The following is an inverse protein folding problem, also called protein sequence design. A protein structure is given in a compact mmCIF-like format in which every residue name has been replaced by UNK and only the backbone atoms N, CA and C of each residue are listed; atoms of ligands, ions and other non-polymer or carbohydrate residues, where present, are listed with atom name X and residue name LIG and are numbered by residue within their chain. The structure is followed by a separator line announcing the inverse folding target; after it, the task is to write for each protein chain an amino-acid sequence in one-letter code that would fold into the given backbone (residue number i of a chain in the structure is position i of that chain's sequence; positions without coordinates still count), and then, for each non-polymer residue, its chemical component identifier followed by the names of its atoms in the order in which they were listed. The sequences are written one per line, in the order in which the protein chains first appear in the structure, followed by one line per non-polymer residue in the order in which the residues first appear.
data_IF_568135751699
#
_entry.id   IF_568135751699
#
_cell.length_a   1.000
_cell.length_b   1.000
_cell.length_c   1.000
_cell.angle_alpha   90.00
_cell.angle_beta   90.00
_cell.angle_gamma   90.00
#
_symmetry.space_group_name_H-M   'P 1'
#
loop_
_entity.id
_entity.type
_entity.pdbx_description
1 polymer ?
#
# COMPACT_ATOMS: atom_id res chain seq x y z
N UNK A 1 -24.21 50.56 -29.32
CA UNK A 1 -25.55 50.31 -29.48
C UNK A 1 -25.91 48.78 -29.71
N UNK A 2 -27.14 48.75 -28.18
CA UNK A 2 -27.59 47.61 -28.53
C UNK A 2 -29.29 48.81 -28.92
N UNK A 3 -30.01 48.60 -29.31
CA UNK A 3 -31.43 47.08 -28.31
C UNK A 3 -31.87 46.24 -29.61
N UNK A 4 -32.70 45.16 -29.05
CA UNK A 4 -33.51 44.67 -28.30
C UNK A 4 -35.11 43.99 -29.01
N UNK A 5 -35.35 42.93 -27.88
CA UNK A 5 -36.70 42.85 -28.02
C UNK A 5 -37.50 42.16 -29.24
N UNK A 6 -38.19 41.43 -28.86
CA UNK A 6 -39.39 41.13 -27.97
C UNK A 6 -40.51 39.95 -28.60
N UNK A 7 -40.78 39.24 -27.36
CA UNK A 7 -41.51 37.68 -27.48
C UNK A 7 -43.20 38.09 -27.49
N UNK A 8 -43.81 37.19 -28.25
CA UNK A 8 -45.34 36.91 -28.03
C UNK A 8 -45.52 35.48 -29.58
N UNK A 9 -45.81 34.63 -29.04
CA UNK A 9 -47.10 34.36 -28.18
C UNK A 9 -48.47 33.58 -29.32
N UNK A 10 -48.42 32.05 -29.17
CA UNK A 10 -49.68 31.80 -29.00
C UNK A 10 -50.79 31.22 -30.93
N UNK A 11 -50.72 29.62 -31.11
CA UNK A 11 -51.90 29.08 -31.22
C UNK A 11 -52.16 28.08 -31.94
N UNK A 12 -52.34 27.14 -31.02
CA UNK A 12 -53.02 25.69 -31.12
C UNK A 12 -53.03 24.66 -32.65
N UNK A 13 -52.81 23.75 -32.17
CA UNK A 13 -53.30 22.29 -32.41
C UNK A 13 -53.87 22.20 -34.49
N UNK A 14 -53.41 21.37 -34.88
CA UNK A 14 -54.11 20.08 -35.45
C UNK A 14 -53.11 19.00 -35.66
N UNK A 15 -52.86 17.99 -35.12
CA UNK A 15 -52.66 16.64 -35.86
C UNK A 15 -52.92 16.22 -37.08
N UNK A 16 -51.72 16.28 -38.31
CA UNK A 16 -52.47 14.78 -39.26
C UNK A 16 -50.63 14.46 -39.54
N UNK A 17 -51.03 13.02 -39.68
CA UNK A 17 -50.00 11.56 -39.81
C UNK A 17 -49.74 11.80 -41.27
N UNK A 18 -48.43 11.47 -41.91
CA UNK A 18 -47.05 11.80 -42.94
C UNK A 18 -47.76 9.97 -43.90
N UNK A 19 -48.15 10.03 -44.51
CA UNK A 19 -48.13 9.28 -46.03
C UNK A 19 -47.04 8.79 -46.68
N UNK A 20 -46.07 7.83 -46.27
CA UNK A 20 -44.88 7.28 -47.29
C UNK A 20 -45.43 7.17 -48.73
N UNK A 21 -44.01 7.63 -49.22
CA UNK A 21 -44.04 7.13 -50.71
C UNK A 21 -42.29 6.91 -51.18
N UNK A 22 -41.82 5.73 -50.91
CA UNK A 22 -40.23 5.61 -51.45
C UNK A 22 -40.26 3.89 -51.32
N UNK A 23 -40.42 3.42 -52.64
CA UNK A 23 -40.27 1.88 -52.64
C UNK A 23 -38.62 2.44 -52.78
N UNK A 24 -38.18 1.59 -51.20
CA UNK A 24 -36.72 0.52 -51.59
C UNK A 24 -36.91 -0.81 -51.87
N UNK A 25 -36.20 -1.06 -52.93
CA UNK A 25 -35.46 -2.54 -54.03
C UNK A 25 -35.15 -3.29 -52.68
N UNK A 26 -36.09 -4.01 -52.33
CA UNK A 26 -36.05 -5.21 -51.45
C UNK A 26 -34.95 -6.13 -51.80
N UNK A 27 -33.98 -6.40 -50.89
CA UNK A 27 -33.06 -7.17 -51.10
C UNK A 27 -33.95 -9.07 -50.85
N UNK A 28 -33.53 -9.51 -52.94
CA UNK A 28 -34.44 -10.72 -52.59
C UNK A 28 -33.33 -11.80 -52.20
N UNK A 29 -33.41 -12.72 -51.29
CA UNK A 29 -32.27 -13.69 -50.96
C UNK A 29 -31.90 -12.99 -49.31
N UNK A 30 -32.41 -12.58 -48.73
CA UNK A 30 -31.90 -11.97 -47.51
C UNK A 30 -32.62 -12.88 -46.32
N UNK A 31 -32.50 -13.87 -45.52
CA UNK A 31 -32.90 -14.37 -44.19
C UNK A 31 -34.11 -13.94 -43.74
N UNK A 32 -35.38 -14.21 -43.64
CA UNK A 32 -36.54 -13.48 -43.19
C UNK A 32 -36.43 -12.87 -42.02
N UNK A 33 -36.60 -11.84 -41.23
CA UNK A 33 -36.39 -10.65 -40.16
C UNK A 33 -37.16 -11.39 -38.78
N UNK A 34 -38.03 -12.80 -39.04
CA UNK A 34 -38.51 -13.15 -38.26
C UNK A 34 -38.32 -14.43 -37.54
N UNK A 35 -37.68 -15.73 -38.85
CA UNK A 35 -37.03 -16.69 -38.39
C UNK A 35 -35.94 -16.52 -39.03
N UNK A 36 -34.92 -15.79 -39.26
CA UNK A 36 -33.72 -15.38 -39.43
C UNK A 36 -32.48 -16.48 -38.49
N UNK A 37 -32.66 -16.69 -37.16
CA UNK A 37 -31.77 -16.75 -36.48
C UNK A 37 -32.06 -18.82 -36.48
N UNK A 38 -33.47 -18.97 -37.07
CA UNK A 38 -33.63 -20.51 -37.57
C UNK A 38 -33.05 -20.80 -38.74
N UNK A 39 -32.89 -19.99 -39.59
CA UNK A 39 -32.57 -19.91 -41.03
C UNK A 39 -31.07 -20.24 -40.63
N UNK A 40 -30.33 -19.21 -39.75
CA UNK A 40 -29.04 -19.57 -39.70
C UNK A 40 -28.85 -20.18 -39.14
N UNK A 41 -28.86 -21.06 -38.45
CA UNK A 41 -28.99 -22.64 -37.19
C UNK A 41 -29.30 -23.87 -38.38
N UNK A 42 -29.61 -23.35 -39.46
CA UNK A 42 -29.68 -24.27 -40.59
C UNK A 42 -28.38 -24.39 -41.30
N UNK A 43 -27.72 -23.71 -41.56
CA UNK A 43 -26.49 -23.73 -41.95
C UNK A 43 -25.05 -24.17 -41.19
N UNK A 44 -24.43 -24.99 -41.81
CA UNK A 44 -23.83 -26.21 -41.20
C UNK A 44 -22.69 -25.65 -40.12
N UNK A 45 -21.91 -24.31 -40.76
CA UNK A 45 -21.30 -23.08 -39.99
C UNK A 45 -21.66 -22.88 -38.81
N UNK A 46 -22.89 -22.26 -39.05
CA UNK A 46 -23.87 -21.54 -37.67
C UNK A 46 -24.47 -22.30 -37.25
N UNK A 47 -24.41 -23.60 -36.94
CA UNK A 47 -25.15 -24.93 -35.82
C UNK A 47 -24.35 -24.88 -35.01
N UNK A 48 -25.79 -24.16 -33.88
CA UNK A 48 -25.39 -24.27 -32.36
C UNK A 48 -25.15 -25.72 -31.97
N UNK A 49 -26.28 -26.74 -32.77
CA UNK A 49 -26.17 -28.00 -32.38
C UNK A 49 -26.26 -29.14 -33.81
N UNK A 50 -25.54 -30.19 -33.16
CA UNK A 50 -25.70 -31.03 -34.62
C UNK A 50 -26.61 -31.62 -34.59
N UNK A 51 -27.67 -32.03 -36.01
CA UNK A 51 -28.42 -33.24 -35.74
C UNK A 51 -28.10 -34.85 -34.91
N UNK A 52 -29.19 -35.07 -34.73
CA UNK A 52 -28.30 -36.79 -34.10
C UNK A 52 -28.07 -37.66 -35.20
N UNK A 53 -29.09 -37.67 -36.52
CA UNK A 53 -28.83 -38.30 -36.92
C UNK A 53 -28.39 -37.99 -38.28
N UNK A 54 -27.21 -37.49 -39.48
CA UNK A 54 -26.77 -37.09 -40.76
C UNK A 54 -26.65 -37.96 -41.97
N UNK A 55 -27.46 -37.81 -42.88
CA UNK A 55 -27.27 -39.17 -43.80
C UNK A 55 -26.36 -38.75 -45.19
N UNK A 56 -25.17 -39.19 -44.81
CA UNK A 56 -24.16 -39.33 -45.33
C UNK A 56 -24.22 -39.54 -46.75
N UNK A 57 -25.35 -39.89 -47.37
CA UNK A 57 -25.77 -40.07 -48.90
C UNK A 57 -26.51 -39.28 -49.67
N UNK A 58 -26.70 -37.95 -48.38
CA UNK A 58 -27.44 -36.87 -48.99
C UNK A 58 -27.06 -35.38 -48.54
N UNK A 59 -26.01 -35.27 -47.60
CA UNK A 59 -25.23 -34.30 -47.37
C UNK A 59 -23.80 -34.70 -46.65
N UNK A 60 -22.91 -35.34 -47.94
CA UNK A 60 -21.46 -35.74 -47.41
C UNK A 60 -20.60 -34.69 -47.17
N UNK A 61 -20.96 -32.88 -47.34
CA UNK A 61 -20.00 -32.00 -47.00
C UNK A 61 -20.26 -32.02 -45.45
N UNK A 62 -21.77 -32.26 -45.06
CA UNK A 62 -22.08 -31.84 -43.99
C UNK A 62 -21.45 -33.03 -42.31
N UNK A 63 -21.55 -34.38 -42.81
CA UNK A 63 -21.02 -35.71 -42.62
C UNK A 63 -19.72 -35.31 -42.41
N UNK A 64 -18.66 -34.98 -43.26
CA UNK A 64 -17.23 -34.76 -43.11
C UNK A 64 -17.06 -33.45 -42.32
N UNK A 65 -17.74 -32.40 -42.39
CA UNK A 65 -17.62 -31.29 -41.42
C UNK A 65 -18.41 -31.62 -39.78
N UNK A 66 -19.26 -32.65 -39.81
CA UNK A 66 -19.65 -33.99 -38.41
C UNK A 66 -17.94 -34.13 -38.62
N UNK A 67 -17.46 -35.73 -39.11
CA UNK A 67 -16.32 -36.19 -38.79
C UNK A 67 -14.93 -35.25 -38.28
N UNK A 68 -14.83 -33.85 -39.31
CA UNK A 68 -13.79 -32.50 -38.44
C UNK A 68 -14.38 -32.20 -37.57
N UNK A 69 -15.25 -31.73 -36.74
CA UNK A 69 -15.57 -31.14 -35.67
C UNK A 69 -15.99 -31.85 -34.19
N UNK A 70 -16.67 -32.94 -34.45
CA UNK A 70 -17.11 -34.09 -33.37
C UNK A 70 -16.83 -35.70 -34.11
N UNK A 71 -15.12 -35.73 -34.38
CA UNK A 71 -14.39 -36.61 -34.20
C UNK A 71 -14.12 -37.09 -32.62
N UNK A 72 -15.12 -37.76 -31.53
CA UNK A 72 -15.90 -37.96 -30.53
C UNK A 72 -15.04 -38.76 -29.62
N UNK A 73 -13.70 -39.69 -30.99
CA UNK A 73 -12.79 -40.76 -30.52
C UNK A 73 -10.96 -39.81 -30.49
N UNK A 74 -11.43 -38.76 -30.50
CA UNK A 74 -9.87 -38.27 -30.38
C UNK A 74 -9.46 -38.38 -28.74
N UNK A 75 -8.51 -39.10 -28.43
CA UNK A 75 -7.81 -40.14 -27.25
C UNK A 75 -7.50 -38.13 -26.60
N UNK A 76 -8.19 -38.11 -25.47
CA UNK A 76 -7.79 -36.98 -24.68
C UNK A 76 -6.50 -36.63 -24.08
N UNK A 77 -5.46 -38.06 -24.72
CA UNK A 77 -3.79 -37.52 -24.42
C UNK A 77 -3.29 -36.53 -25.57
N UNK A 78 -3.97 -37.36 -27.18
CA UNK A 78 -3.71 -36.30 -28.40
C UNK A 78 -4.25 -34.95 -28.54
N UNK A 79 -5.37 -34.37 -27.83
CA UNK A 79 -5.87 -33.12 -27.76
C UNK A 79 -5.13 -32.12 -27.13
N UNK A 80 -4.81 -33.02 -25.57
CA UNK A 80 -3.54 -32.22 -25.02
C UNK A 80 -2.12 -31.98 -25.31
N UNK A 81 -1.51 -33.08 -26.39
CA UNK A 81 -0.47 -32.65 -27.11
C UNK A 81 -1.06 -31.44 -27.88
N UNK A 82 -1.69 -31.70 -29.02
CA UNK A 82 -2.11 -30.24 -29.73
C UNK A 82 -1.96 -29.26 -28.92
N UNK A 83 -2.86 -28.76 -27.66
CA UNK A 83 -2.81 -27.80 -26.94
C UNK A 83 -1.67 -27.84 -26.42
N UNK A 84 -0.17 -28.88 -26.01
CA UNK A 84 0.81 -28.22 -25.82
C UNK A 84 1.50 -27.55 -26.92
N UNK A 85 1.58 -28.20 -28.36
CA UNK A 85 2.25 -27.66 -29.55
C UNK A 85 1.85 -26.24 -29.95
N UNK A 86 0.31 -25.67 -29.42
CA UNK A 86 0.02 -24.69 -29.46
C UNK A 86 0.24 -23.40 -28.70
N UNK A 87 0.28 -24.09 -27.51
CA UNK A 87 1.18 -23.53 -25.98
C UNK A 87 2.71 -23.25 -26.49
N UNK A 88 2.94 -24.15 -26.96
CA UNK A 88 4.64 -23.82 -27.28
C UNK A 88 4.89 -22.97 -28.90
N UNK A 89 3.82 -22.41 -29.60
CA UNK A 89 3.88 -21.58 -31.02
C UNK A 89 3.87 -20.51 -30.13
N UNK A 90 2.92 -20.03 -29.47
CA UNK A 90 2.75 -18.59 -28.31
C UNK A 90 3.83 -18.35 -27.65
N UNK A 91 4.85 -19.36 -27.44
CA UNK A 91 5.66 -19.18 -26.30
C UNK A 91 7.06 -18.91 -27.02
N UNK A 92 6.91 -19.34 -28.24
CA UNK A 92 8.09 -18.77 -29.45
C UNK A 92 7.85 -17.32 -29.30
N UNK A 93 6.55 -17.30 -30.25
CA UNK A 93 6.25 -15.43 -30.01
C UNK A 93 6.28 -15.01 -29.20
N UNK A 94 6.42 -15.42 -27.92
CA UNK A 94 6.73 -14.86 -26.54
C UNK A 94 5.40 -13.92 -26.48
N UNK A 95 4.19 -14.44 -26.60
CA UNK A 95 3.04 -14.43 -26.27
C UNK A 95 2.37 -15.25 -25.59
N UNK A 96 3.18 -14.85 -24.25
CA UNK A 96 2.97 -15.71 -22.81
C UNK A 96 1.26 -15.78 -21.98
N UNK A 97 0.60 -15.14 -22.78
CA UNK A 97 -1.07 -14.98 -21.75
C UNK A 97 -1.64 -15.79 -22.63
N UNK A 98 -1.22 -16.42 -24.22
CA UNK A 98 -1.72 -17.03 -25.24
C UNK A 98 -1.20 -18.21 -24.46
N UNK A 99 -0.03 -18.41 -24.67
CA UNK A 99 0.45 -19.51 -24.24
C UNK A 99 -0.28 -20.76 -22.89
N UNK A 100 -0.24 -19.77 -21.68
CA UNK A 100 -0.91 -20.12 -20.49
C UNK A 100 -2.69 -20.31 -20.77
N UNK A 101 -3.60 -19.94 -21.70
CA UNK A 101 -4.74 -20.51 -21.88
C UNK A 101 -4.21 -21.83 -22.37
N UNK A 102 -3.61 -21.86 -23.88
CA UNK A 102 -3.65 -23.26 -24.44
C UNK A 102 -3.01 -24.73 -23.59
N UNK A 103 -2.21 -24.31 -22.31
CA UNK A 103 -1.44 -24.94 -22.01
C UNK A 103 -2.76 -25.54 -20.68
N UNK A 104 -3.66 -24.58 -20.21
CA UNK A 104 -4.83 -24.64 -19.18
C UNK A 104 -5.60 -25.60 -20.10
N UNK A 105 -5.76 -25.18 -21.26
CA UNK A 105 -6.36 -25.98 -21.84
C UNK A 105 -6.65 -27.68 -22.12
N UNK A 106 -5.24 -27.46 -22.36
CA UNK A 106 -4.73 -28.92 -22.81
C UNK A 106 -4.73 -29.55 -20.77
N UNK A 107 -4.15 -29.30 -19.84
CA UNK A 107 -4.25 -29.65 -18.73
C UNK A 107 -6.27 -30.13 -18.20
N UNK A 108 -6.95 -29.28 -18.79
CA UNK A 108 -8.35 -29.73 -18.76
C UNK A 108 -9.08 -30.84 -19.46
N UNK A 109 -8.24 -31.10 -20.32
CA UNK A 109 -8.68 -32.57 -21.20
C UNK A 109 -8.40 -34.08 -20.29
N UNK A 110 -8.02 -33.68 -18.94
CA UNK A 110 -7.61 -34.80 -18.20
C UNK A 110 -6.92 -35.83 -18.64
N UNK A 111 -6.52 -36.07 -19.59
CA UNK A 111 -5.00 -37.35 -19.95
C UNK A 111 -4.47 -38.10 -18.75
N UNK A 112 -4.85 -39.24 -18.77
CA UNK A 112 -3.86 -40.24 -17.95
C UNK A 112 -2.66 -40.08 -17.69
N UNK A 113 -1.97 -39.70 -18.73
CA UNK A 113 -0.38 -39.33 -19.35
C UNK A 113 0.27 -38.67 -18.37
N UNK A 114 0.92 -39.09 -16.98
CA UNK A 114 1.85 -38.25 -16.22
C UNK A 114 3.04 -37.03 -16.73
N UNK A 115 3.65 -38.03 -17.68
CA UNK A 115 4.85 -36.95 -17.94
C UNK A 115 4.18 -36.00 -18.69
N UNK A 116 3.32 -36.18 -20.02
CA UNK A 116 2.52 -34.83 -20.73
C UNK A 116 1.92 -34.08 -19.67
N UNK A 117 0.84 -34.56 -18.52
CA UNK A 117 0.81 -33.66 -17.59
C UNK A 117 2.09 -32.67 -16.98
N UNK A 118 2.53 -33.44 -16.74
CA UNK A 118 4.56 -32.73 -15.73
C UNK A 118 4.72 -31.98 -16.62
N UNK A 119 4.87 -32.02 -18.15
CA UNK A 119 5.29 -30.93 -19.37
C UNK A 119 4.34 -29.85 -19.55
N UNK A 120 2.85 -29.92 -19.41
CA UNK A 120 2.10 -28.98 -19.60
C UNK A 120 2.47 -27.97 -18.45
N UNK A 121 2.19 -28.33 -17.14
CA UNK A 121 2.44 -27.44 -15.88
C UNK A 121 3.80 -26.77 -16.07
N UNK A 122 4.74 -27.67 -16.42
CA UNK A 122 6.23 -26.81 -16.44
C UNK A 122 6.54 -25.72 -17.35
N UNK A 123 5.73 -26.18 -18.81
CA UNK A 123 5.32 -25.04 -19.92
C UNK A 123 4.28 -23.70 -19.35
N UNK A 124 3.25 -24.38 -18.78
CA UNK A 124 2.68 -23.57 -17.97
C UNK A 124 3.22 -22.22 -17.34
N UNK A 125 4.11 -22.94 -16.15
CA UNK A 125 4.57 -22.25 -15.27
C UNK A 125 5.65 -21.65 -15.89
N UNK A 126 6.15 -22.13 -16.67
CA UNK A 126 7.60 -20.99 -17.87
C UNK A 126 6.67 -19.88 -18.15
N UNK A 127 5.65 -19.71 -18.96
CA UNK A 127 4.59 -18.85 -19.40
C UNK A 127 4.23 -17.64 -17.93
N UNK A 128 3.98 -18.57 -16.79
CA UNK A 128 3.79 -17.53 -16.06
C UNK A 128 4.87 -17.04 -15.11
N UNK A 129 6.35 -17.29 -15.48
CA UNK A 129 7.32 -16.71 -15.31
C UNK A 129 7.67 -15.73 -15.71
N UNK A 130 7.58 -15.62 -16.88
CA UNK A 130 8.05 -14.75 -17.75
C UNK A 130 6.85 -13.67 -18.32
N UNK A 131 5.58 -13.63 -17.43
CA UNK A 131 4.27 -12.89 -17.17
C UNK A 131 4.98 -12.10 -16.11
N UNK A 132 5.56 -12.70 -14.62
CA UNK A 132 5.95 -12.39 -13.38
C UNK A 132 5.14 -12.77 -12.82
N UNK A 133 4.35 -13.76 -12.82
CA UNK A 133 3.33 -14.27 -11.62
C UNK A 133 4.45 -15.80 -11.16
N UNK A 134 5.42 -15.04 -10.77
CA UNK A 134 5.83 -16.67 -9.68
C UNK A 134 5.16 -17.33 -9.15
N UNK A 135 4.19 -16.24 -8.05
CA UNK A 135 3.57 -17.79 -7.39
C UNK A 135 2.94 -18.70 -8.03
N UNK A 136 1.78 -18.14 -9.15
CA UNK A 136 1.42 -19.46 -10.07
C UNK A 136 2.64 -20.13 -11.14
N UNK A 137 3.64 -19.64 -11.02
CA UNK A 137 4.60 -20.12 -11.58
C UNK A 137 4.99 -21.44 -10.62
N UNK A 138 5.48 -21.25 -9.38
CA UNK A 138 5.79 -22.31 -8.18
C UNK A 138 5.06 -23.29 -8.14
N UNK A 139 3.17 -22.86 -7.98
CA UNK A 139 2.20 -24.06 -8.24
C UNK A 139 2.22 -25.01 -9.44
N UNK A 140 2.52 -23.95 -10.16
CA UNK A 140 2.75 -25.28 -11.39
C UNK A 140 4.15 -25.72 -11.30
N UNK A 141 5.61 -25.75 -10.99
CA UNK A 141 6.97 -26.31 -10.77
C UNK A 141 6.16 -27.22 -9.46
N UNK A 142 5.47 -26.83 -8.21
CA UNK A 142 5.02 -28.25 -7.47
C UNK A 142 4.30 -29.08 -8.48
N UNK A 143 3.38 -28.79 -8.67
CA UNK A 143 2.41 -29.99 -9.42
C UNK A 143 3.20 -30.44 -10.67
N UNK A 144 4.02 -29.98 -11.05
CA UNK A 144 4.84 -30.81 -12.03
C UNK A 144 5.54 -31.92 -11.38
N UNK A 145 6.43 -31.24 -10.39
CA UNK A 145 7.51 -32.10 -9.90
C UNK A 145 6.73 -33.27 -8.90
N UNK A 146 5.37 -33.23 -8.85
CA UNK A 146 4.52 -33.94 -7.53
C UNK A 146 4.32 -35.06 -9.04
N UNK A 147 3.93 -34.67 -10.17
CA UNK A 147 3.42 -35.53 -11.24
C UNK A 147 4.99 -37.10 -11.52
N UNK A 148 5.83 -35.53 -11.79
CA UNK A 148 7.32 -36.29 -11.84
C UNK A 148 8.47 -35.71 -10.97
N UNK A 149 8.72 -36.48 -10.05
CA UNK A 149 10.14 -36.07 -8.97
C UNK A 149 11.21 -35.82 -10.13
N UNK A 150 11.51 -36.11 -10.65
CA UNK A 150 12.70 -36.46 -11.33
C UNK A 150 12.91 -35.74 -12.53
N UNK A 151 12.26 -34.59 -13.18
CA UNK A 151 11.54 -33.82 -13.84
C UNK A 151 12.48 -32.45 -13.45
N UNK A 152 14.11 -31.84 -14.22
CA UNK A 152 14.53 -31.60 -13.75
C UNK A 152 14.61 -30.04 -14.19
N UNK A 153 13.70 -29.79 -15.06
CA UNK A 153 13.04 -28.43 -15.70
C UNK A 153 12.16 -27.60 -14.37
N UNK A 154 11.24 -28.64 -13.93
CA UNK A 154 10.25 -28.07 -13.22
C UNK A 154 11.00 -27.64 -12.13
N UNK A 155 11.93 -28.65 -11.73
CA UNK A 155 12.74 -28.11 -10.26
C UNK A 155 13.67 -26.95 -10.54
N UNK A 156 14.28 -26.59 -11.31
CA UNK A 156 14.68 -25.06 -12.31
C UNK A 156 13.67 -23.98 -11.95
N UNK A 157 12.76 -24.38 -12.41
CA UNK A 157 11.53 -23.29 -12.64
C UNK A 157 11.36 -23.15 -11.22
N UNK A 158 11.00 -23.64 -10.41
CA UNK A 158 10.23 -24.04 -8.98
C UNK A 158 11.77 -23.16 -8.14
N UNK A 159 12.91 -23.85 -8.05
CA UNK A 159 13.81 -22.38 -7.70
C UNK A 159 13.84 -21.59 -8.25
N UNK A 160 14.11 -21.28 -9.28
CA UNK A 160 13.58 -19.33 -9.92
C UNK A 160 12.63 -18.56 -9.74
N UNK A 161 11.39 -19.39 -9.22
CA UNK A 161 10.51 -18.53 -8.70
C UNK A 161 10.53 -18.43 -7.53
N UNK A 162 11.50 -19.63 -6.42
CA UNK A 162 11.77 -18.73 -5.23
C UNK A 162 12.86 -17.86 -5.08
N UNK A 163 13.72 -17.68 -5.80
CA UNK A 163 14.90 -16.68 -6.09
C UNK A 163 14.24 -15.23 -5.78
N UNK A 164 13.13 -15.47 -7.13
CA UNK A 164 11.92 -14.11 -7.65
C UNK A 164 11.21 -13.73 -6.24
N UNK A 165 10.90 -15.08 -5.53
CA UNK A 165 9.68 -14.43 -4.29
C UNK A 165 10.74 -14.39 -3.01
N UNK A 166 12.33 -14.00 -3.15
CA UNK A 166 13.19 -13.86 -1.92
C UNK A 166 12.86 -14.74 -0.78
N UNK A 167 12.45 -15.95 -1.21
CA UNK A 167 12.13 -16.98 -0.43
C UNK A 167 13.69 -18.16 -0.64
N UNK A 168 14.85 -17.48 -0.08
CA UNK A 168 15.77 -17.86 -0.27
C UNK A 168 16.24 -19.61 0.22
N UNK A 169 16.08 -19.68 1.64
CA UNK A 169 16.00 -21.51 1.71
C UNK A 169 15.08 -21.90 1.34
N UNK A 170 14.18 -21.74 0.67
CA UNK A 170 13.44 -22.90 -0.21
C UNK A 170 13.96 -22.92 -1.49
N UNK A 171 14.53 -21.90 -2.25
CA UNK A 171 15.46 -21.93 -3.31
C UNK A 171 16.46 -23.12 -3.01
N UNK A 172 17.60 -22.54 -2.41
CA UNK A 172 18.83 -23.58 -1.67
C UNK A 172 18.16 -25.23 -1.48
N UNK A 173 16.90 -25.44 -1.04
CA UNK A 173 16.27 -26.84 -0.54
C UNK A 173 15.87 -27.25 -2.22
N UNK A 174 15.59 -26.54 -3.43
CA UNK A 174 15.19 -26.81 -4.52
C UNK A 174 16.26 -27.07 -5.29
N UNK A 175 17.19 -26.69 -5.61
CA UNK A 175 18.86 -26.23 -5.83
C UNK A 175 19.14 -28.09 -5.88
N UNK A 176 19.06 -28.39 -4.49
CA UNK A 176 19.61 -29.67 -4.01
C UNK A 176 18.96 -30.65 -4.35
N UNK A 177 17.62 -30.49 -4.16
CA UNK A 177 17.34 -31.80 -4.70
C UNK A 177 17.55 -31.86 -6.45
N UNK A 178 17.68 -30.89 -7.03
CA UNK A 178 17.93 -30.79 -8.47
C UNK A 178 18.88 -31.50 -8.88
N UNK A 179 19.80 -30.92 -7.90
CA UNK A 179 21.47 -30.88 -8.19
C UNK A 179 21.71 -33.11 -7.44
N UNK A 180 20.46 -33.46 -6.82
CA UNK A 180 20.81 -35.24 -6.71
C UNK A 180 20.34 -35.55 -7.63
N UNK A 181 19.68 -35.23 -8.61
CA UNK A 181 19.58 -35.28 -9.67
C UNK A 181 20.26 -35.93 -10.77
N UNK A 182 20.96 -34.18 -11.10
CA UNK A 182 21.77 -33.93 -11.59
C UNK A 182 22.96 -33.14 -11.23
N UNK A 183 24.09 -33.52 -10.82
CA UNK A 183 24.75 -33.05 -10.08
C UNK A 183 25.95 -31.68 -11.04
N UNK A 184 25.57 -31.51 -11.91
CA UNK A 184 26.01 -30.67 -13.46
C UNK A 184 25.37 -29.48 -13.59
N UNK A 185 24.22 -29.76 -13.49
CA UNK A 185 23.54 -28.47 -13.89
C UNK A 185 23.49 -27.48 -13.11
N UNK A 186 24.76 -26.58 -14.06
CA UNK A 186 25.13 -25.46 -14.09
C UNK A 186 24.05 -24.69 -13.39
N UNK A 187 23.05 -24.18 -13.73
CA UNK A 187 22.46 -23.20 -13.42
C UNK A 187 21.65 -23.54 -12.24
N UNK A 188 21.90 -24.35 -11.54
CA UNK A 188 21.06 -24.57 -10.08
C UNK A 188 22.25 -24.53 -9.16
N UNK A 189 23.79 -24.51 -9.52
CA UNK A 189 24.77 -24.75 -8.82
C UNK A 189 25.24 -23.11 -8.53
N UNK A 190 25.29 -22.46 -10.16
CA UNK A 190 25.15 -21.09 -9.59
C UNK A 190 23.82 -20.28 -9.05
N UNK A 191 22.74 -20.65 -8.97
CA UNK A 191 21.43 -19.92 -8.51
C UNK A 191 21.70 -20.73 -7.11
N UNK A 192 22.05 -21.91 -6.26
CA UNK A 192 22.47 -22.41 -5.27
C UNK A 192 23.16 -21.32 -4.33
N UNK A 193 24.26 -21.29 -4.66
CA UNK A 193 25.34 -19.64 -4.52
C UNK A 193 25.17 -18.36 -4.50
N UNK A 194 23.95 -18.06 -5.18
CA UNK A 194 23.75 -16.87 -4.86
C UNK A 194 22.67 -16.84 -4.25
N UNK A 195 21.46 -17.53 -4.21
CA UNK A 195 20.56 -17.78 -2.58
C UNK A 195 21.20 -17.75 -1.34
N UNK A 196 22.02 -18.63 -1.35
CA UNK A 196 23.00 -18.87 -0.29
C UNK A 196 24.19 -17.21 0.36
N UNK A 197 24.57 -16.76 -0.81
CA UNK A 197 24.84 -15.53 -0.46
C UNK A 197 23.94 -14.34 -0.42
N UNK A 198 22.82 -14.38 -0.29
CA UNK A 198 21.47 -13.90 -0.39
C UNK A 198 20.75 -13.57 1.43
N UNK A 199 20.59 -14.83 1.49
CA UNK A 199 20.32 -15.51 2.55
C UNK A 199 21.28 -15.27 3.72
N UNK A 200 22.26 -15.05 3.76
CA UNK A 200 23.61 -14.89 4.77
C UNK A 200 23.33 -13.33 4.98
N UNK A 201 23.05 -12.38 3.75
CA UNK A 201 23.09 -10.96 3.76
C UNK A 201 21.68 -10.09 4.82
N UNK A 202 20.78 -10.97 4.43
CA UNK A 202 19.55 -11.07 5.09
C UNK A 202 19.57 -11.48 6.43
N UNK A 203 20.06 -12.64 6.53
CA UNK A 203 20.00 -12.81 8.29
C UNK A 203 21.08 -12.02 9.47
N UNK A 204 22.09 -10.76 8.37
CA UNK A 204 23.20 -10.12 8.90
C UNK A 204 22.16 -8.70 9.23
N UNK A 205 21.49 -8.68 8.27
CA UNK A 205 20.37 -6.86 7.87
C UNK A 205 19.52 -7.37 8.50
N UNK A 206 18.92 -8.51 9.72
CA UNK A 206 17.67 -8.57 10.13
C UNK A 206 18.59 -8.88 11.30
N UNK A 207 19.49 -9.24 11.96
CA UNK A 207 20.46 -9.11 12.93
C UNK A 207 20.89 -7.81 13.58
N UNK A 208 21.35 -7.26 12.72
CA UNK A 208 21.69 -5.47 12.68
C UNK A 208 20.10 -5.00 13.28
N UNK A 209 19.22 -5.05 12.72
CA UNK A 209 18.00 -4.42 12.40
C UNK A 209 17.36 -4.80 14.31
N UNK A 210 17.53 -5.64 14.86
CA UNK A 210 17.03 -6.54 16.36
C UNK A 210 18.37 -5.82 17.08
N UNK A 211 19.20 -5.55 16.70
CA UNK A 211 20.23 -4.77 17.48
C UNK A 211 19.96 -3.59 17.89
N UNK A 212 19.48 -2.58 16.84
CA UNK A 212 19.25 -1.38 16.64
C UNK A 212 17.56 -1.33 17.59
N UNK A 213 16.91 -2.07 17.27
CA UNK A 213 15.72 -2.11 18.03
C UNK A 213 15.57 -2.39 19.30
N UNK A 214 16.96 -3.15 19.74
CA UNK A 214 16.72 -3.43 21.30
C UNK A 214 17.59 -2.39 22.00
N UNK A 215 18.20 -1.72 21.63
CA UNK A 215 19.23 -0.31 21.46
C UNK A 215 18.17 0.79 21.48
N UNK A 216 17.54 1.34 20.70
CA UNK A 216 15.86 2.58 20.69
C UNK A 216 14.81 1.82 22.09
N UNK A 217 14.80 0.53 22.23
CA UNK A 217 14.04 0.20 23.14
C UNK A 217 14.78 0.56 24.41
N UNK A 218 15.67 -0.06 24.42
CA UNK A 218 16.65 0.46 26.03
C UNK A 218 16.70 1.75 25.97
N UNK A 219 16.99 2.68 25.35
CA UNK A 219 16.75 4.42 25.11
C UNK A 219 14.99 4.43 25.46
N UNK A 220 14.13 4.17 25.20
CA UNK A 220 13.11 4.41 25.16
C UNK A 220 12.89 4.10 26.89
N UNK A 221 12.97 3.29 27.23
CA UNK A 221 13.13 2.73 28.65
C UNK A 221 13.62 3.90 29.44
N UNK A 222 15.05 3.89 29.55
CA UNK A 222 15.46 4.59 30.41
C UNK A 222 14.96 6.43 30.38
N UNK A 223 14.58 6.78 28.86
CA UNK A 223 14.08 7.83 29.08
C UNK A 223 12.68 7.84 29.81
N UNK A 224 11.69 6.93 29.41
CA UNK A 224 10.64 6.92 30.28
C UNK A 224 10.88 6.52 31.61
N UNK A 225 11.92 6.53 32.33
CA UNK A 225 12.26 6.35 33.78
C UNK A 225 12.43 7.31 34.02
N UNK A 226 12.98 8.18 33.29
CA UNK A 226 13.74 9.78 33.74
C UNK A 226 12.85 10.87 33.78
N UNK A 227 11.34 10.60 32.80
CA UNK A 227 10.03 11.40 32.79
C UNK A 227 9.53 11.67 33.83
N UNK A 228 9.55 9.88 34.06
CA UNK A 228 7.89 9.32 35.48
C UNK A 228 8.94 9.81 36.88
N UNK A 229 10.40 9.84 36.99
CA UNK A 229 11.19 9.95 38.05
C UNK A 229 10.78 12.04 38.52
N UNK A 230 10.90 12.70 37.19
CA UNK A 230 10.54 14.07 37.27
C UNK A 230 9.38 14.43 37.48
N UNK A 231 8.23 13.50 38.00
CA UNK A 231 7.03 13.41 37.72
C UNK A 231 5.96 14.56 36.57
N UNK A 232 6.72 14.58 35.55
CA UNK A 232 6.02 14.77 34.15
C UNK A 232 5.14 14.52 33.70
N UNK A 233 3.91 15.12 33.40
CA UNK A 233 2.64 14.07 32.71
C UNK A 233 2.98 14.64 31.33
N UNK A 234 3.00 13.77 30.64
CA UNK A 234 2.25 12.97 28.90
C UNK A 234 0.97 12.78 28.91
N UNK A 235 0.38 14.07 27.79
CA UNK A 235 -0.49 13.35 27.42
C UNK A 235 -0.50 12.48 25.88
N UNK A 236 -0.52 11.16 25.76
CA UNK A 236 -1.05 10.80 24.84
C UNK A 236 -2.48 10.78 24.01
N UNK A 237 -1.82 11.07 22.71
CA UNK A 237 -3.19 10.90 21.82
C UNK A 237 -3.28 9.59 21.12
N UNK A 238 -4.39 9.49 21.54
CA UNK A 238 -4.86 7.61 21.12
C UNK A 238 -4.35 7.54 19.99
N UNK A 239 -2.96 6.96 19.43
CA UNK A 239 -3.12 6.02 18.28
C UNK A 239 -4.26 5.51 17.38
N UNK A 240 -5.01 6.18 16.20
CA UNK A 240 -5.89 5.18 15.86
C UNK A 240 -6.34 4.05 15.32
N UNK A 241 -4.93 2.89 15.68
CA UNK A 241 -5.31 1.84 15.99
C UNK A 241 -5.50 1.61 17.76
N UNK A 242 -6.96 1.40 17.84
CA UNK A 242 -7.53 0.25 18.23
C UNK A 242 -6.94 -1.15 18.41
N UNK A 243 -5.97 -1.49 19.23
CA UNK A 243 -5.95 -3.18 19.34
C UNK A 243 -6.31 -2.89 21.35
N UNK A 244 -7.14 -3.25 21.62
CA UNK A 244 -7.62 -3.83 22.95
C UNK A 244 -6.49 -4.31 24.12
N UNK A 245 -5.70 -3.60 24.78
CA UNK A 245 -5.01 -3.62 25.93
C UNK A 245 -5.92 -3.52 27.11
N UNK A 246 -6.76 -4.65 27.73
CA UNK A 246 -7.10 -5.06 28.98
C UNK A 246 -6.10 -5.02 30.21
N UNK A 247 -6.94 -4.63 31.05
CA UNK A 247 -6.24 -4.11 32.48
C UNK A 247 -5.29 -3.26 32.48
N UNK A 248 -5.29 -1.71 32.64
CA UNK A 248 -4.68 -1.41 34.50
C UNK A 248 -3.61 -0.14 34.72
N UNK A 249 -3.06 -0.54 33.54
CA UNK A 249 -1.93 0.25 33.44
C UNK A 249 -2.01 1.08 32.30
N UNK A 250 -1.85 2.14 31.66
CA UNK A 250 -1.73 2.92 30.14
C UNK A 250 -0.22 2.84 30.34
N UNK A 251 0.30 1.85 29.46
CA UNK A 251 1.53 1.66 29.04
C UNK A 251 1.76 2.66 28.21
N UNK A 252 2.54 3.77 28.73
CA UNK A 252 3.14 5.08 28.13
C UNK A 252 3.89 4.21 26.94
N UNK A 253 3.27 3.82 25.78
CA UNK A 253 3.28 3.77 24.58
C UNK A 253 4.14 5.03 23.77
N UNK A 254 5.36 5.38 24.19
CA UNK A 254 6.25 5.96 23.40
C UNK A 254 5.92 6.42 21.62
N UNK A 255 5.24 5.57 21.13
CA UNK A 255 5.34 5.34 20.09
C UNK A 255 4.50 6.58 19.33
N UNK A 256 3.50 7.26 20.11
CA UNK A 256 3.33 8.99 19.90
C UNK A 256 4.17 10.24 19.70
N UNK A 257 5.81 9.69 19.94
CA UNK A 257 7.10 10.48 19.82
C UNK A 257 7.23 10.41 18.80
N UNK A 258 6.75 9.44 17.57
CA UNK A 258 7.26 9.54 16.07
C UNK A 258 6.57 10.56 15.51
N UNK A 259 7.37 11.61 15.13
CA UNK A 259 7.82 12.44 14.29
C UNK A 259 6.19 12.96 13.62
N UNK A 260 5.90 14.45 14.19
CA UNK A 260 4.38 14.56 13.77
C UNK A 260 5.51 16.89 14.09
N UNK A 261 6.55 17.03 14.10
CA UNK A 261 7.36 18.12 14.38
C UNK A 261 8.00 18.11 13.08
N UNK A 262 7.93 19.61 12.48
CA UNK A 262 8.35 19.80 11.55
C UNK A 262 9.95 20.04 11.65
N UNK A 263 10.84 19.98 12.23
CA UNK A 263 12.20 20.02 12.77
C UNK A 263 12.72 17.84 12.96
N UNK A 264 11.94 17.04 13.25
CA UNK A 264 12.07 15.76 13.92
C UNK A 264 13.01 15.81 15.65
N UNK A 265 13.28 16.66 15.71
CA UNK A 265 14.13 16.68 17.39
C UNK A 265 12.94 15.89 18.24
N UNK A 266 13.35 15.43 19.39
CA UNK A 266 13.18 14.69 20.12
C UNK A 266 13.77 14.83 21.55
N UNK A 267 12.81 14.74 22.59
CA UNK A 267 13.10 14.65 23.92
C UNK A 267 14.55 13.27 23.90
N UNK A 268 15.55 13.94 24.98
CA UNK A 268 16.72 12.88 25.27
C UNK A 268 17.19 13.38 26.34
N UNK A 269 18.22 12.18 26.84
CA UNK A 269 18.94 12.66 27.89
C UNK A 269 20.45 12.64 27.37
N UNK A 270 20.95 14.11 28.25
CA UNK A 270 21.98 14.16 28.02
C UNK A 270 23.35 13.14 29.10
N UNK A 271 24.75 13.90 29.29
CA UNK A 271 25.71 12.84 29.44
C UNK A 271 24.99 12.42 31.24
N UNK A 272 24.83 14.13 31.56
CA UNK A 272 24.50 13.90 32.71
C UNK A 272 23.39 13.80 32.88
N UNK A 273 22.45 12.78 32.74
CA UNK A 273 21.23 12.41 32.65
C UNK A 273 20.52 13.79 32.49
N UNK A 274 19.99 14.73 32.80
CA UNK A 274 19.20 15.56 32.58
C UNK A 274 18.57 15.65 30.91
N UNK A 275 16.98 15.66 31.48
CA UNK A 275 16.40 15.79 30.06
C UNK A 275 16.25 17.28 29.42
N UNK A 276 16.58 17.11 27.88
CA UNK A 276 16.30 18.07 26.75
C UNK A 276 15.51 17.94 26.12
N UNK A 277 14.52 18.65 26.40
CA UNK A 277 13.10 19.01 25.53
C UNK A 277 12.82 19.66 24.18
N UNK A 278 11.94 19.38 23.21
CA UNK A 278 11.95 20.22 22.45
C UNK A 278 10.85 21.18 22.66
N UNK A 279 11.06 22.64 22.57
CA UNK A 279 9.97 23.44 23.13
C UNK A 279 9.84 24.50 22.30
N UNK A 280 7.92 24.35 22.14
CA UNK A 280 7.44 25.60 20.63
C UNK A 280 7.00 26.65 21.72
N UNK A 281 7.36 27.96 21.31
CA UNK A 281 7.08 29.55 21.26
C UNK A 281 5.97 29.56 20.36
N UNK A 282 4.93 30.23 21.04
CA UNK A 282 3.89 30.64 20.44
C UNK A 282 3.61 32.34 20.46
N UNK A 283 3.60 32.58 19.41
CA UNK A 283 3.41 34.24 19.71
C UNK A 283 1.99 34.24 18.62
N UNK A 284 1.01 34.36 19.74
CA UNK A 284 -0.50 34.21 19.11
C UNK A 284 -0.96 35.83 18.33
N UNK A 285 -0.63 36.89 18.67
CA UNK A 285 -0.36 38.63 18.31
C UNK A 285 -0.10 38.52 17.04
N UNK A 286 0.73 37.69 16.26
CA UNK A 286 1.46 37.81 14.87
C UNK A 286 1.72 36.16 14.46
N UNK A 287 0.59 35.44 14.54
CA UNK A 287 0.56 33.97 14.39
C UNK A 287 2.00 33.51 14.01
N UNK A 288 2.75 33.72 14.84
CA UNK A 288 4.56 32.96 14.45
C UNK A 288 4.44 32.21 15.37
N UNK A 289 5.80 31.14 15.23
CA UNK A 289 6.13 30.06 16.40
C UNK A 289 7.73 30.34 16.37
N UNK A 290 8.18 29.90 17.11
CA UNK A 290 9.58 29.66 16.79
C UNK A 290 9.68 28.21 18.28
N UNK A 291 11.00 27.56 17.45
CA UNK A 291 10.95 26.05 17.51
C UNK A 291 12.68 26.04 18.58
N UNK A 292 12.85 25.56 19.85
CA UNK A 292 13.81 25.06 19.98
C UNK A 292 14.19 23.50 19.97
N UNK A 293 15.08 22.96 19.60
CA UNK A 293 15.52 21.65 19.22
C UNK A 293 15.32 21.28 20.19
N UNK A 294 16.40 21.58 21.30
CA UNK A 294 17.09 21.31 22.66
C UNK A 294 16.79 22.33 23.64
N UNK A 295 16.03 22.48 24.80
CA UNK A 295 15.82 23.17 25.75
C UNK A 295 16.00 22.27 26.97
N UNK A 296 17.50 22.48 27.67
CA UNK A 296 17.50 21.66 29.09
C UNK A 296 16.68 22.09 30.08
N UNK A 297 16.32 21.30 30.64
CA UNK A 297 15.26 21.04 31.65
C UNK A 297 15.75 22.09 33.25
N UNK A 298 17.13 22.08 33.07
CA UNK A 298 17.79 23.55 33.96
C UNK A 298 17.74 24.88 33.66
N UNK A 299 17.54 24.59 32.29
CA UNK A 299 17.82 26.52 32.12
C UNK A 299 16.35 27.06 32.24
N UNK A 300 16.27 28.38 32.70
CA UNK A 300 15.60 29.04 32.52
C UNK A 300 14.55 29.55 31.18
N UNK A 301 13.36 29.92 31.50
CA UNK A 301 12.77 30.53 30.30
C UNK A 301 13.66 32.19 29.84
N UNK A 302 13.57 32.97 30.67
CA UNK A 302 14.03 34.21 30.55
C UNK A 302 15.96 33.80 29.45
N UNK A 303 16.72 32.99 30.02
CA UNK A 303 18.09 32.83 29.13
C UNK A 303 17.97 32.63 27.51
N UNK A 304 17.00 31.84 27.65
CA UNK A 304 16.26 31.34 26.18
C UNK A 304 15.77 32.99 25.44
N UNK A 305 14.48 33.35 26.23
CA UNK A 305 14.16 34.47 25.82
C UNK A 305 14.81 35.53 25.10
N UNK A 306 16.35 35.92 25.87
CA UNK A 306 17.48 36.95 25.94
C UNK A 306 17.81 36.96 24.69
N UNK A 307 18.33 35.25 24.07
CA UNK A 307 18.86 35.01 23.35
C UNK A 307 18.06 34.96 21.76
N UNK A 308 16.91 34.43 21.61
CA UNK A 308 15.97 34.60 20.75
C UNK A 308 15.43 35.74 20.58
N UNK A 309 15.23 36.88 21.43
CA UNK A 309 15.13 38.72 20.95
C UNK A 309 16.46 39.19 21.12
N UNK A 310 17.77 38.58 20.67
CA UNK A 310 18.54 39.33 20.51
C UNK A 310 18.67 39.84 19.44
N UNK A 311 18.19 39.69 18.77
CA UNK A 311 17.94 40.32 17.24
C UNK A 311 16.51 40.49 17.25
N UNK A 312 16.12 42.13 16.99
CA UNK A 312 14.68 42.10 16.50
C UNK A 312 14.18 41.20 15.46
N UNK A 313 12.92 40.70 15.83
CA UNK A 313 12.41 39.58 14.98
C UNK A 313 11.76 41.02 13.97
N UNK A 314 11.75 40.59 12.20
CA UNK A 314 11.13 41.25 11.05
C UNK A 314 10.15 41.54 11.35
N UNK A 315 9.10 41.03 12.20
CA UNK A 315 7.57 40.93 12.40
C UNK A 315 7.30 41.91 13.46
N UNK A 316 8.23 42.08 14.41
CA UNK A 316 8.01 43.01 15.33
C UNK A 316 8.25 44.68 15.22
N UNK A 317 7.48 45.17 14.55
CA UNK A 317 7.60 46.32 14.14
C UNK A 317 7.87 47.25 14.93
N UNK A 318 6.72 47.06 16.21
CA UNK A 318 6.98 47.88 17.31
C UNK A 318 7.58 47.93 18.08
N UNK A 319 8.62 47.03 18.08
CA UNK A 319 9.83 46.76 19.39
C UNK A 319 9.40 46.23 20.83
N UNK A 320 7.85 45.58 20.68
CA UNK A 320 7.57 45.59 21.88
C UNK A 320 7.90 43.76 22.73
N UNK A 321 8.25 43.17 21.75
CA UNK A 321 8.48 41.50 22.08
C UNK A 321 10.36 41.19 22.63
N UNK A 322 10.36 42.16 23.94
CA UNK A 322 11.74 42.06 24.47
C UNK A 322 11.51 41.06 25.84
N UNK A 323 12.73 40.56 26.25
CA UNK A 323 12.15 39.94 27.50
C UNK A 323 11.99 40.10 28.27
N UNK A 324 11.87 41.61 29.17
CA UNK A 324 11.48 41.89 30.41
C UNK A 324 9.52 42.37 30.25
N UNK A 325 9.48 42.31 28.72
CA UNK A 325 7.97 43.01 28.80
C UNK A 325 7.29 41.60 27.77
N UNK A 326 8.12 40.76 28.18
CA UNK A 326 6.97 39.62 27.82
C UNK A 326 6.45 38.61 28.89
N UNK A 327 5.12 38.11 28.73
CA UNK A 327 4.78 37.38 29.69
C UNK A 327 4.31 35.99 29.53
N UNK A 328 4.90 34.55 30.18
CA UNK A 328 4.58 33.17 29.75
C UNK A 328 3.44 32.88 29.81
N UNK A 329 2.66 32.00 29.24
CA UNK A 329 1.64 31.29 29.97
C UNK A 329 1.66 29.68 28.95
N UNK A 330 0.78 28.66 29.73
CA UNK A 330 0.04 27.49 29.08
C UNK A 330 -1.29 27.41 29.27
N UNK A 331 -1.73 26.46 28.49
CA UNK A 331 -2.84 26.48 28.63
C UNK A 331 -3.50 25.17 28.99
N UNK A 332 -4.13 25.26 29.88
CA UNK A 332 -4.65 23.64 30.58
C UNK A 332 -6.30 23.46 29.35
N UNK A 333 -6.15 22.30 28.62
CA UNK A 333 -7.15 22.33 27.44
C UNK A 333 -8.24 21.96 28.35
N UNK A 334 -8.32 21.26 29.25
CA UNK A 334 -9.52 20.03 29.43
C UNK A 334 -10.13 21.78 30.65
N UNK A 335 -9.75 22.72 31.17
CA UNK A 335 -10.41 23.32 32.01
C UNK A 335 -10.88 24.75 31.26
N UNK A 336 -10.05 24.59 29.97
CA UNK A 336 -9.76 25.59 29.06
C UNK A 336 -9.55 27.48 29.81
N UNK A 337 -8.41 27.04 30.93
CA UNK A 337 -7.78 27.98 31.76
C UNK A 337 -6.58 27.99 31.65
N UNK A 338 -5.88 29.29 31.62
CA UNK A 338 -4.53 29.78 31.72
C UNK A 338 -3.87 30.12 32.54
N UNK A 339 -2.32 29.73 32.42
CA UNK A 339 -1.69 29.95 33.43
C UNK A 339 -0.16 30.48 33.34
N UNK A 340 -0.26 32.04 34.29
CA UNK A 340 1.45 32.29 33.86
C UNK A 340 2.15 31.90 34.39
N UNK A 341 3.32 32.18 33.61
CA UNK A 341 4.84 30.84 34.12
C UNK A 341 5.63 32.16 34.33
N UNK A 342 6.24 31.98 35.48
CA UNK A 342 7.54 32.95 35.87
C UNK A 342 8.56 32.63 35.09
N UNK A 343 9.29 33.87 34.04
CA UNK A 343 10.05 33.78 33.45
C UNK A 343 11.69 33.45 33.93
N UNK A 344 11.71 33.46 35.26
CA UNK A 344 12.60 33.33 35.88
C UNK A 344 13.06 31.79 36.50
N UNK A 345 11.64 30.94 36.01
CA UNK A 345 11.57 29.37 36.36
C UNK A 345 12.20 28.81 34.96
N UNK A 346 12.88 27.77 36.21
CA UNK A 346 13.60 26.43 34.89
C UNK A 346 12.36 25.76 34.48
N UNK A 347 12.68 25.18 32.71
CA UNK A 347 11.60 24.37 32.07
C UNK A 347 10.91 23.11 33.07
N UNK A 348 12.17 22.44 34.35
CA UNK A 348 11.54 21.25 34.97
C UNK A 348 10.36 21.79 36.00
N UNK A 349 10.28 22.82 36.78
CA UNK A 349 9.16 23.57 37.51
C UNK A 349 7.78 23.60 36.60
N UNK A 350 8.31 24.12 35.05
CA UNK A 350 7.06 24.30 34.66
C UNK A 350 6.55 22.96 34.50
N UNK A 351 7.49 21.93 34.24
CA UNK A 351 6.58 20.83 33.58
C UNK A 351 6.29 20.13 34.98
N UNK A 352 6.34 20.05 36.03
CA UNK A 352 6.62 19.59 37.11
C UNK A 352 4.92 19.86 37.38
N UNK A 353 4.21 20.99 37.03
CA UNK A 353 3.67 21.36 37.76
C UNK A 353 2.31 20.76 37.22
N UNK A 354 0.78 20.38 38.21
CA UNK A 354 -0.16 19.45 38.48
C UNK A 354 -1.03 19.54 36.82
N UNK A 355 -1.17 20.77 36.30
CA UNK A 355 -2.16 20.86 35.44
C UNK A 355 -1.09 20.83 33.88
N UNK A 356 0.46 20.98 33.93
CA UNK A 356 1.14 21.33 32.73
C UNK A 356 0.96 19.67 32.33
N UNK A 357 0.35 19.32 30.89
CA UNK A 357 0.62 18.23 30.70
C UNK A 357 1.36 18.13 28.90
N UNK A 358 2.17 17.55 28.55
CA UNK A 358 3.48 17.65 27.43
C UNK A 358 2.46 16.97 26.24
N UNK A 359 2.45 17.63 25.19
CA UNK A 359 1.45 16.81 23.80
C UNK A 359 2.49 16.09 23.29
N UNK A 360 2.45 15.03 22.14
CA UNK A 360 3.26 14.54 21.35
C UNK A 360 4.74 15.13 21.87
N UNK A 361 5.48 15.09 23.58
CA UNK A 361 6.45 14.50 23.64
C UNK A 361 7.58 16.60 23.32
N UNK A 362 6.44 17.30 23.38
CA UNK A 362 6.61 19.02 22.68
C UNK A 362 6.15 20.02 23.67
N UNK A 363 6.62 20.47 25.15
CA UNK A 363 6.05 21.24 25.15
C UNK A 363 5.73 22.72 24.85
N UNK A 364 4.30 23.28 25.32
CA UNK A 364 4.19 24.59 24.46
C UNK A 364 4.23 25.56 25.33
N UNK A 365 4.51 26.55 24.81
CA UNK A 365 4.41 28.33 25.78
C UNK A 365 3.96 29.21 24.74
N UNK A 366 3.44 29.82 25.34
CA UNK A 366 2.38 30.85 24.66
C UNK A 366 3.59 32.44 25.24
N UNK A 367 3.92 33.43 24.41
CA UNK A 367 4.37 34.08 24.80
C UNK A 367 3.41 35.45 24.17
N UNK A 368 3.34 36.41 25.59
CA UNK A 368 2.45 37.95 25.10
C UNK A 368 3.05 38.76 25.85
N UNK A 369 2.87 39.85 25.01
CA UNK A 369 3.43 41.20 25.30
C UNK A 369 2.54 41.51 26.46
N UNK A 370 2.99 42.44 27.67
CA UNK A 370 2.75 42.27 28.59
C UNK A 370 1.74 43.80 28.59
N UNK A 371 0.65 43.69 29.33
CA UNK A 371 -0.77 44.76 29.26
C UNK A 371 -0.70 44.85 27.65
N UNK A 372 -0.29 44.17 26.60
CA UNK A 372 -0.78 44.58 25.11
C UNK A 372 -2.40 44.52 24.96
N UNK A 373 -2.63 45.31 23.96
CA UNK A 373 -4.32 45.32 23.95
C UNK A 373 -4.66 43.72 23.14
N UNK A 374 -3.86 43.13 22.58
CA UNK A 374 -4.42 41.71 22.36
C UNK A 374 -4.45 40.89 23.46
N UNK A 375 -3.45 40.97 24.14
CA UNK A 375 -3.17 40.43 25.12
C UNK A 375 -4.54 40.11 26.25
N UNK A 376 -5.06 41.29 26.62
CA UNK A 376 -6.39 41.44 27.24
C UNK A 376 -7.52 40.87 26.44
N UNK A 377 -7.68 40.92 25.19
CA UNK A 377 -8.62 40.97 23.86
C UNK A 377 -8.64 38.74 23.80
N UNK A 378 -7.28 38.31 23.93
CA UNK A 378 -7.05 37.05 24.14
C UNK A 378 -7.24 36.30 25.59
N UNK A 379 -7.47 36.94 26.41
CA UNK A 379 -7.88 36.40 28.03
C UNK A 379 -9.36 36.98 27.98
N UNK A 380 -10.05 37.40 27.17
CA UNK A 380 -11.59 37.83 27.32
C UNK A 380 -12.73 36.39 27.52
N UNK A 381 -12.65 35.98 28.52
CA UNK A 381 -13.70 34.93 29.07
C UNK A 381 -12.78 33.79 29.30
N UNK A 382 -11.67 33.47 29.78
CA UNK A 382 -10.67 32.51 30.31
C UNK A 382 -9.98 32.65 31.44
N UNK A 383 -10.11 31.87 32.39
CA UNK A 383 -9.80 32.61 33.37
C UNK A 383 -8.24 32.23 33.67
N UNK A 384 -7.17 32.73 34.05
CA UNK A 384 -5.85 32.93 34.25
C UNK A 384 -5.43 32.86 35.19
N UNK A 385 -4.25 32.04 36.02
CA UNK A 385 -4.34 31.86 37.70
C UNK A 385 -2.17 32.41 37.44
N UNK A 386 -1.99 31.94 38.02
CA UNK A 386 -0.48 32.42 38.19
C UNK A 386 0.28 31.82 39.25
N UNK A 387 1.28 31.22 38.66
CA UNK A 387 2.85 29.87 39.01
C UNK A 387 3.53 30.87 40.48
#
# INVERSE_FOLDING_TARGET
MGPGREERGGLRSTMAEPEESGEARRYRGGFNPDTWEQELEAIPMFMKRCPAEIDAARQPDLACLQSLLFDEEQDPAELAKMYKNEGNEYFREKDYGRAVVSYSEGLKKKCEDAELNAVLHTNRGAAHFYLGNYRSALNDAIQAKKLKPTHLKAIVRGALCHMELKNFTEAIAWCEEGLRIDSKEKKLVEMRAKADKLKRAEERDARKAKVMEKKEQGQKEILLAAIKERNIKLVLEPSNDEEEISDGLAEISLDGFHSDNATGAKVHLDADGNLNWPVLFLYPEHEQTDFIEAFHENSRFIDHLAVMFAELPPWDLERKYFPGNLELYFEDEERAEMYELNPEQTLLQALQHQRYFVKAGTPTVLALVKRSPFSKKYFTGRKVHRL
#
